data_IF_178699375635
#
_entry.id   IF_178699375635
#
_cell.length_a   1.000
_cell.length_b   1.000
_cell.length_c   1.000
_cell.angle_alpha   90.00
_cell.angle_beta   90.00
_cell.angle_gamma   90.00
#
_symmetry.space_group_name_H-M   'P 1'
#
loop_
_entity.id
_entity.type
_entity.pdbx_description
1 polymer ?
#
# COMPACT_ATOMS: atom_id res chain seq x y z
N UNK A 1 7.79 9.75 5.35
CA UNK A 1 6.34 10.33 6.35
C UNK A 1 5.87 10.87 4.86
N UNK A 2 4.66 10.29 4.90
CA UNK A 2 3.90 10.79 3.76
C UNK A 2 3.00 12.48 4.06
N UNK A 3 3.17 12.88 2.72
CA UNK A 3 3.10 14.49 2.03
C UNK A 3 1.96 14.68 3.14
N UNK A 4 0.65 14.91 3.82
CA UNK A 4 -0.06 14.90 4.78
C UNK A 4 0.27 14.86 5.58
N UNK A 5 1.29 13.62 6.25
CA UNK A 5 1.57 13.73 7.83
C UNK A 5 2.85 14.62 7.89
N UNK A 6 3.36 14.91 7.04
CA UNK A 6 4.46 16.20 7.03
C UNK A 6 4.04 17.32 7.33
N UNK A 7 2.60 17.88 6.07
CA UNK A 7 2.13 19.15 6.48
C UNK A 7 0.83 18.72 7.44
N UNK A 8 0.35 18.35 7.89
CA UNK A 8 -0.05 18.05 9.35
C UNK A 8 0.39 17.61 10.31
N UNK A 9 2.00 17.44 10.25
CA UNK A 9 3.11 17.76 11.64
C UNK A 9 3.95 18.97 11.44
N UNK A 10 3.72 19.95 10.47
CA UNK A 10 4.02 20.79 10.57
C UNK A 10 3.08 22.16 10.82
N UNK A 11 3.29 22.75 12.34
CA UNK A 11 2.16 23.95 12.40
C UNK A 11 2.75 24.79 11.48
N UNK A 12 3.66 25.07 11.20
CA UNK A 12 3.93 26.37 10.03
C UNK A 12 2.99 26.35 8.73
N UNK A 13 3.23 24.78 8.29
CA UNK A 13 2.46 24.71 6.89
C UNK A 13 1.06 24.59 7.13
N UNK A 14 0.52 24.61 8.55
CA UNK A 14 -0.79 24.31 8.43
C UNK A 14 -1.47 25.59 8.71
N UNK A 15 -1.11 26.71 9.70
CA UNK A 15 -1.17 27.63 9.25
C UNK A 15 -1.16 28.43 7.97
N UNK A 16 -0.73 28.36 7.04
CA UNK A 16 0.07 29.10 5.70
C UNK A 16 -1.36 28.14 4.86
N UNK A 17 -1.60 26.46 4.84
CA UNK A 17 -2.90 25.80 4.20
C UNK A 17 -4.49 26.53 4.56
N UNK A 18 -4.28 27.14 5.92
CA UNK A 18 -5.77 27.42 6.53
C UNK A 18 -5.90 28.76 5.72
N UNK A 19 -4.97 29.46 5.12
CA UNK A 19 -5.13 30.81 4.79
C UNK A 19 -5.39 30.46 2.61
N UNK A 20 -5.48 29.12 2.34
CA UNK A 20 -5.74 29.21 0.96
C UNK A 20 -7.15 28.38 1.03
N UNK A 21 -8.06 29.43 -0.45
CA UNK A 21 -9.32 29.23 -0.67
C UNK A 21 -9.46 28.20 -1.91
N UNK A 22 -9.86 27.53 -1.81
CA UNK A 22 -10.64 26.51 -2.88
C UNK A 22 -11.17 27.61 -4.00
N UNK A 23 -10.62 27.31 -5.22
CA UNK A 23 -11.26 28.10 -6.23
C UNK A 23 -12.64 27.70 -6.77
N UNK A 24 -13.60 26.78 -6.03
CA UNK A 24 -14.87 25.85 -6.36
C UNK A 24 -15.74 26.76 -5.95
N UNK A 25 -15.71 28.22 -5.45
CA UNK A 25 -16.37 28.70 -4.85
C UNK A 25 -17.04 28.38 -3.24
N UNK A 26 -16.53 26.92 -2.80
CA UNK A 26 -16.56 26.91 -1.26
C UNK A 26 -16.01 27.64 -0.20
N UNK A 27 -16.21 27.88 0.85
CA UNK A 27 -15.29 28.06 1.86
C UNK A 27 -14.34 27.49 2.35
N UNK A 28 -14.11 26.08 2.09
CA UNK A 28 -13.24 24.54 2.48
C UNK A 28 -11.76 25.40 2.27
N UNK A 29 -11.19 25.40 3.24
CA UNK A 29 -9.46 25.38 2.70
C UNK A 29 -8.72 23.96 2.32
N UNK A 30 -7.61 24.67 1.94
CA UNK A 30 -7.15 23.09 1.88
C UNK A 30 -6.59 21.90 3.18
N UNK A 31 -6.21 22.36 3.74
CA UNK A 31 -6.63 21.79 5.08
C UNK A 31 -7.71 20.85 5.00
N UNK A 32 -8.97 21.45 4.98
CA UNK A 32 -10.67 20.58 5.10
C UNK A 32 -10.52 19.58 4.24
N UNK A 33 -9.84 20.29 2.29
CA UNK A 33 -9.77 18.76 1.91
C UNK A 33 -9.10 18.11 2.12
N UNK A 34 -7.55 18.39 2.37
CA UNK A 34 -6.69 17.49 2.77
C UNK A 34 -6.72 16.83 3.89
N UNK A 35 -8.18 17.01 4.88
CA UNK A 35 -8.53 16.35 5.69
C UNK A 35 -9.69 15.08 5.42
N UNK A 36 -10.10 15.70 4.13
CA UNK A 36 -11.36 15.37 3.46
C UNK A 36 -11.37 14.09 2.72
N UNK A 37 -9.16 14.14 2.66
CA UNK A 37 -9.09 12.92 1.95
C UNK A 37 -8.43 11.87 3.41
N UNK A 38 -9.53 11.20 3.38
CA UNK A 38 -9.14 10.00 4.19
C UNK A 38 -8.51 9.12 3.62
N UNK A 39 -7.18 8.46 5.13
CA UNK A 39 -6.59 7.65 4.52
C UNK A 39 -6.87 6.95 3.34
N UNK A 40 -6.30 6.33 2.11
CA UNK A 40 -6.64 5.59 1.30
C UNK A 40 -7.29 3.99 1.76
N UNK A 41 -8.72 4.74 2.09
CA UNK A 41 -9.65 3.01 2.39
C UNK A 41 -9.61 2.41 1.85
N UNK A 42 -9.64 0.93 1.61
CA UNK A 42 -9.43 -0.28 0.93
C UNK A 42 -10.57 0.33 -0.06
N UNK A 43 -10.99 0.61 -1.19
CA UNK A 43 -12.27 0.62 -1.94
C UNK A 43 -12.21 -0.17 -2.90
N UNK A 44 -13.48 -0.69 -3.03
CA UNK A 44 -13.79 -1.31 -4.47
C UNK A 44 -12.69 -0.16 -5.52
N UNK A 45 -11.77 -1.14 -6.85
CA UNK A 45 -11.19 -0.34 -7.22
C UNK A 45 -10.95 -1.38 -8.95
N UNK A 46 -11.08 -0.82 -9.66
CA UNK A 46 -10.00 -2.13 -10.71
C UNK A 46 -9.23 -1.78 -11.18
N UNK A 47 -7.99 -3.01 -11.07
CA UNK A 47 -6.77 -3.36 -11.58
C UNK A 47 -5.66 -2.84 -10.57
N UNK A 48 -6.03 -2.33 -9.31
CA UNK A 48 -4.62 -1.80 -8.55
C UNK A 48 -3.58 -3.19 -8.45
N UNK A 49 -2.41 -2.98 -8.48
CA UNK A 49 -1.33 -3.59 -8.78
C UNK A 49 -0.51 -3.42 -7.49
N UNK A 50 -0.66 -5.17 -6.55
CA UNK A 50 0.23 -5.22 -5.44
C UNK A 50 1.76 -5.77 -5.65
N UNK A 51 2.17 -5.21 -5.26
CA UNK A 51 3.97 -5.61 -4.94
C UNK A 51 4.17 -7.06 -4.16
N UNK A 52 4.07 -8.06 -5.19
CA UNK A 52 4.43 -9.29 -4.15
C UNK A 52 5.37 -9.73 -3.16
N UNK A 53 5.74 -10.22 -2.17
CA UNK A 53 6.86 -9.69 -1.31
C UNK A 53 7.93 -8.41 -1.64
N UNK A 54 7.18 -7.14 -2.15
CA UNK A 54 7.63 -5.99 -2.20
C UNK A 54 8.03 -6.17 -4.31
N UNK A 55 8.66 -5.81 -4.64
CA UNK A 55 8.76 -5.63 -5.87
C UNK A 55 10.41 -6.75 -6.27
N UNK A 56 9.68 -7.99 -5.87
CA UNK A 56 10.62 -9.23 -6.16
C UNK A 56 11.33 -9.72 -7.37
N UNK A 57 11.25 -9.56 -8.53
CA UNK A 57 11.62 -9.26 -9.74
C UNK A 57 12.73 -8.16 -9.45
N UNK A 58 12.87 -7.16 -8.75
CA UNK A 58 13.97 -6.65 -8.70
C UNK A 58 14.87 -6.12 -7.51
N UNK A 59 14.86 -6.57 -6.31
CA UNK A 59 15.43 -7.07 -5.28
C UNK A 59 14.71 -7.98 -4.48
N UNK A 60 15.35 -8.64 -3.36
CA UNK A 60 15.56 -9.77 -2.63
C UNK A 60 13.66 -10.27 -2.00
N UNK A 61 13.13 -10.97 -2.26
CA UNK A 61 11.54 -11.05 -1.48
C UNK A 61 11.79 -10.88 0.04
N UNK A 62 10.64 -9.78 0.76
CA UNK A 62 10.89 -9.47 2.16
C UNK A 62 11.73 -8.61 2.64
N UNK A 63 12.46 -7.97 1.82
CA UNK A 63 13.42 -6.95 2.32
C UNK A 63 12.86 -5.54 1.98
N UNK A 64 13.43 -4.65 2.93
CA UNK A 64 13.67 -3.23 2.94
C UNK A 64 13.65 -3.03 1.14
N UNK A 65 14.65 -3.12 0.78
CA UNK A 65 15.33 -3.21 -0.22
C UNK A 65 14.07 -3.43 -1.92
N UNK A 66 13.46 -4.68 -1.21
CA UNK A 66 12.04 -4.37 -2.30
C UNK A 66 10.75 -3.20 -2.07
N UNK A 67 10.62 -3.73 -0.78
CA UNK A 67 9.26 -3.06 -0.30
C UNK A 67 9.77 -1.34 -0.72
N UNK A 68 10.99 -1.17 -0.72
CA UNK A 68 11.50 0.05 -1.30
C UNK A 68 11.25 0.61 -2.93
N UNK A 69 11.38 -0.43 -3.58
CA UNK A 69 11.59 -0.65 -5.17
C UNK A 69 10.41 -0.84 -5.31
N UNK A 70 9.59 -1.27 -4.77
CA UNK A 70 7.71 -1.60 -5.33
C UNK A 70 7.11 -0.01 -4.87
N UNK A 71 7.26 0.52 -3.88
CA UNK A 71 6.76 2.06 -3.51
C UNK A 71 7.29 3.07 -4.45
N UNK A 72 8.83 2.93 -5.30
CA UNK A 72 9.30 3.44 -6.25
C UNK A 72 8.50 3.27 -7.48
N UNK A 73 8.59 2.03 -7.75
CA UNK A 73 8.04 1.78 -8.94
C UNK A 73 6.45 1.82 -9.00
N UNK A 74 6.10 2.46 -8.04
CA UNK A 74 4.43 2.66 -8.19
C UNK A 74 3.20 1.83 -7.78
N UNK A 75 3.78 0.90 -7.01
CA UNK A 75 2.76 -0.40 -7.15
C UNK A 75 1.67 0.28 -5.97
N UNK A 76 0.46 -0.20 -6.28
CA UNK A 76 -0.59 0.93 -5.36
C UNK A 76 -0.66 -0.12 -3.56
N UNK A 77 0.07 -1.22 -3.25
CA UNK A 77 0.08 -2.28 -2.15
C UNK A 77 1.15 -2.57 -2.54
N UNK A 78 2.05 -2.95 -0.84
CA UNK A 78 2.88 -3.99 -0.89
C UNK A 78 2.90 -5.22 -0.27
N UNK A 79 2.85 -6.18 -0.76
CA UNK A 79 2.41 -7.43 0.23
C UNK A 79 3.73 -7.84 0.76
N UNK A 80 3.87 -8.36 2.35
CA UNK A 80 4.49 -9.32 2.58
C UNK A 80 3.89 -10.12 3.18
N UNK A 81 4.66 -11.46 3.85
CA UNK A 81 4.06 -12.36 4.56
C UNK A 81 5.02 -12.34 6.36
N UNK A 82 4.32 -12.30 6.94
CA UNK A 82 4.84 -12.19 8.51
C UNK A 82 4.22 -13.32 9.55
N UNK A 83 5.41 -13.76 10.07
CA UNK A 83 6.22 -14.70 10.87
C UNK A 83 6.00 -14.16 12.18
N UNK A 84 6.00 -14.93 13.26
CA UNK A 84 6.58 -14.48 14.90
C UNK A 84 7.95 -15.52 15.43
N UNK A 85 8.39 -14.57 15.56
CA UNK A 85 9.75 -15.30 16.69
C UNK A 85 9.44 -16.12 17.70
N UNK A 86 10.34 -16.59 18.56
CA UNK A 86 10.70 -17.33 19.70
C UNK A 86 10.57 -16.01 20.89
N UNK A 87 10.82 -15.13 20.69
CA UNK A 87 10.96 -13.29 21.36
C UNK A 87 10.41 -12.90 21.44
N UNK A 88 9.12 -13.16 20.29
CA UNK A 88 7.88 -12.36 20.28
C UNK A 88 7.80 -11.06 19.34
N UNK A 89 9.04 -10.81 18.69
CA UNK A 89 8.59 -10.02 17.32
C UNK A 89 8.24 -10.85 16.01
N UNK A 90 7.51 -9.53 15.60
CA UNK A 90 7.26 -10.09 14.07
C UNK A 90 8.48 -9.63 13.29
N UNK A 91 8.17 -10.36 12.16
CA UNK A 91 9.36 -10.62 10.80
C UNK A 91 8.67 -10.58 9.60
N UNK A 92 9.24 -10.33 8.94
CA UNK A 92 8.63 -10.39 7.25
C UNK A 92 9.37 -11.41 6.51
N UNK A 93 9.14 -12.80 6.42
CA UNK A 93 9.54 -13.76 5.60
C UNK A 93 8.34 -14.69 5.02
N UNK A 94 8.66 -14.99 3.81
CA UNK A 94 7.57 -15.94 3.36
C UNK A 94 7.86 -17.27 4.19
N UNK A 95 8.87 -18.02 4.15
CA UNK A 95 9.01 -19.20 4.17
C UNK A 95 9.16 -19.68 6.27
N UNK A 96 8.55 -20.87 6.49
CA UNK A 96 8.18 -21.61 8.39
C UNK A 96 9.88 -21.02 8.77
N UNK A 97 10.42 -21.03 7.49
CA UNK A 97 12.56 -21.40 8.57
C UNK A 97 12.77 -20.23 7.16
N UNK A 98 14.55 -19.79 7.94
CA UNK A 98 15.39 -19.01 7.31
C UNK A 98 16.33 -19.52 5.77
N UNK A 99 15.96 -20.88 6.26
CA UNK A 99 17.13 -21.54 5.29
C UNK A 99 17.10 -20.83 3.57
N UNK A 100 15.87 -20.46 3.28
CA UNK A 100 16.18 -20.26 1.59
C UNK A 100 16.59 -18.93 1.42
N UNK A 101 16.47 -18.34 1.72
CA UNK A 101 16.67 -16.68 1.71
C UNK A 101 18.08 -16.23 3.06
N UNK A 102 18.66 -17.40 3.69
CA UNK A 102 19.46 -16.31 4.32
C UNK A 102 20.64 -17.43 4.67
N UNK A 103 21.69 -17.15 4.91
CA UNK A 103 23.01 -17.90 4.88
C UNK A 103 23.08 -18.59 6.72
N UNK A 104 21.48 -18.07 7.11
CA UNK A 104 21.14 -19.09 8.54
C UNK A 104 20.73 -20.20 8.43
N UNK A 105 20.10 -21.24 9.15
CA UNK A 105 19.04 -21.83 9.21
C UNK A 105 18.05 -22.02 10.37
N UNK A 106 17.20 -22.95 10.40
CA UNK A 106 16.19 -22.86 11.66
C UNK A 106 14.67 -22.65 11.19
N UNK A 107 14.12 -22.94 12.02
CA UNK A 107 11.99 -22.29 12.13
C UNK A 107 12.20 -21.04 12.87
N UNK A 108 11.67 -20.01 12.17
CA UNK A 108 11.63 -18.48 12.58
C UNK A 108 11.07 -18.80 13.74
N UNK A 109 9.84 -18.94 14.31
CA UNK A 109 9.43 -19.47 15.67
C UNK A 109 10.43 -19.94 16.63
N UNK A 110 11.30 -20.58 16.20
CA UNK A 110 12.27 -21.21 17.63
C UNK A 110 12.96 -20.46 17.43
N UNK A 111 13.63 -18.96 16.83
CA UNK A 111 14.65 -18.33 16.71
C UNK A 111 14.37 -16.83 17.43
N UNK A 112 15.06 -16.38 18.18
CA UNK A 112 14.82 -14.83 18.13
C UNK A 112 14.94 -14.07 17.09
N UNK A 113 14.70 -12.86 17.40
CA UNK A 113 14.97 -11.42 16.14
C UNK A 113 16.80 -11.80 16.01
N UNK A 114 17.02 -11.42 17.48
CA UNK A 114 18.64 -11.58 17.23
C UNK A 114 19.37 -12.43 16.41
N UNK A 115 19.06 -13.54 16.31
CA UNK A 115 19.44 -15.08 16.30
C UNK A 115 19.54 -14.50 14.64
N UNK A 116 18.29 -14.53 14.34
CA UNK A 116 17.61 -13.64 12.65
C UNK A 116 18.46 -12.63 12.12
N UNK A 117 18.74 -11.67 13.06
CA UNK A 117 19.71 -10.59 12.38
C UNK A 117 21.10 -10.92 12.20
N UNK A 118 21.74 -11.64 13.12
CA UNK A 118 22.96 -12.37 12.80
C UNK A 118 23.30 -13.59 11.09
N UNK A 119 21.77 -13.23 10.81
CA UNK A 119 22.18 -14.25 9.19
C UNK A 119 22.01 -13.58 8.49
N UNK A 120 22.63 -13.14 7.44
CA UNK A 120 22.43 -12.06 6.16
C UNK A 120 21.40 -12.80 4.70
N UNK A 121 20.60 -12.13 5.04
CA UNK A 121 19.65 -12.50 3.13
C UNK A 121 21.63 -12.87 2.25
N UNK A 122 21.02 -13.74 1.40
CA UNK A 122 21.81 -14.26 0.39
C UNK A 122 21.47 -14.73 -0.89
N UNK A 123 20.05 -15.25 -0.76
CA UNK A 123 19.63 -15.37 -1.88
C UNK A 123 18.18 -14.42 -2.16
N UNK A 124 17.69 -14.30 -3.72
CA UNK A 124 16.76 -13.50 -4.10
C UNK A 124 17.19 -12.45 -5.43
N UNK A 125 16.32 -12.37 -6.27
CA UNK A 125 16.64 -11.04 -7.10
C UNK A 125 17.93 -10.02 -7.23
N UNK A 126 18.83 -10.01 -7.49
CA UNK A 126 19.78 -9.25 -7.63
C UNK A 126 20.73 -8.87 -6.26
N UNK A 127 20.31 -9.87 -5.59
CA UNK A 127 21.38 -10.23 -4.57
C UNK A 127 22.79 -9.30 -4.34
N UNK A 128 23.66 -9.25 -5.19
CA UNK A 128 24.92 -9.04 -5.45
C UNK A 128 24.86 -7.43 -5.43
N UNK A 129 23.69 -7.10 -5.82
CA UNK A 129 23.70 -5.15 -5.44
C UNK A 129 23.06 -4.56 -4.54
N UNK A 130 22.40 -5.86 -3.36
CA UNK A 130 22.26 -5.78 -1.76
C UNK A 130 22.94 -5.87 -0.59
N UNK A 131 24.26 -5.78 -0.73
CA UNK A 131 25.07 -6.59 0.31
C UNK A 131 24.84 -6.10 1.88
N UNK A 132 24.39 -7.33 3.03
CA UNK A 132 24.31 -7.15 4.41
C UNK A 132 22.79 -6.84 4.24
N UNK A 133 22.20 -7.08 3.49
CA UNK A 133 20.18 -6.95 3.98
C UNK A 133 19.84 -7.75 5.31
N UNK A 134 19.39 -7.58 5.69
CA UNK A 134 18.70 -8.29 6.63
C UNK A 134 17.31 -8.71 6.77
N UNK A 135 16.73 -9.88 7.43
CA UNK A 135 15.25 -10.06 7.55
C UNK A 135 14.58 -8.96 8.04
N UNK A 136 13.80 -7.93 7.68
CA UNK A 136 12.94 -7.00 8.71
C UNK A 136 12.40 -7.01 9.65
N UNK A 137 12.23 -6.50 10.42
CA UNK A 137 10.68 -6.54 11.21
C UNK A 137 9.69 -5.72 10.46
N UNK A 138 9.00 -6.13 11.11
CA UNK A 138 7.42 -5.44 10.76
C UNK A 138 6.92 -4.27 10.72
N UNK A 139 7.56 -3.72 11.82
CA UNK A 139 7.62 -2.59 12.05
C UNK A 139 8.20 -1.18 10.84
N UNK A 140 9.66 -1.98 10.27
CA UNK A 140 10.57 -1.49 9.04
C UNK A 140 9.46 -1.35 7.82
N UNK A 141 8.88 -2.78 7.56
CA UNK A 141 7.81 -2.29 6.84
C UNK A 141 6.60 -1.52 6.56
N UNK A 142 5.88 -1.28 7.79
CA UNK A 142 5.09 -0.46 8.28
C UNK A 142 5.74 0.94 7.64
N UNK A 143 6.72 1.15 8.33
CA UNK A 143 7.56 2.72 8.22
C UNK A 143 7.83 2.79 6.29
N UNK A 144 8.28 1.94 6.00
CA UNK A 144 8.62 1.98 4.18
C UNK A 144 6.60 2.04 3.89
N UNK A 145 5.86 1.50 3.98
CA UNK A 145 4.77 1.71 3.32
C UNK A 145 3.97 3.28 3.61
N UNK A 146 4.46 3.45 4.74
CA UNK A 146 3.89 4.88 5.72
C UNK A 146 4.83 5.87 4.89
N UNK A 147 5.71 5.80 4.63
CA UNK A 147 6.78 6.60 4.02
C UNK A 147 6.28 7.38 2.47
N UNK A 148 6.18 6.54 1.61
CA UNK A 148 5.63 6.50 0.37
C UNK A 148 3.98 6.20 0.03
N UNK A 149 3.36 6.41 1.23
CA UNK A 149 1.93 6.21 0.96
C UNK A 149 1.46 4.87 0.44
N UNK A 150 2.18 3.86 0.16
CA UNK A 150 1.58 2.61 -0.29
C UNK A 150 0.95 1.98 1.02
N UNK A 151 0.23 0.96 0.67
CA UNK A 151 -1.00 0.33 0.99
C UNK A 151 -0.13 -0.95 1.82
N UNK A 152 -0.30 -1.27 3.15
CA UNK A 152 0.48 -2.60 3.85
C UNK A 152 -0.86 -3.86 3.19
N UNK A 153 -0.46 -4.56 2.58
CA UNK A 153 -0.98 -5.90 2.30
C UNK A 153 -0.56 -7.23 2.78
N UNK A 154 -1.13 -7.85 4.06
CA UNK A 154 0.00 -8.78 4.76
C UNK A 154 -0.33 -9.89 5.39
N UNK A 155 0.54 -10.92 4.97
CA UNK A 155 0.04 -12.37 4.61
C UNK A 155 0.15 -12.44 5.96
N UNK A 156 -0.55 -13.01 6.65
CA UNK A 156 -0.75 -13.60 8.41
C UNK A 156 -0.29 -15.25 8.19
N UNK A 157 0.98 -15.36 8.23
CA UNK A 157 0.99 -16.65 7.15
C UNK A 157 1.68 -17.50 8.31
N UNK A 158 2.62 -16.77 9.59
CA UNK A 158 3.25 -17.58 10.49
C UNK A 158 2.80 -17.73 11.87
N UNK A 159 1.74 -16.91 11.76
CA UNK A 159 1.07 -16.45 13.23
C UNK A 159 -0.10 -17.76 13.46
N UNK A 160 -0.02 -18.81 14.36
CA UNK A 160 -0.76 -19.89 14.53
C UNK A 160 -2.41 -19.21 15.18
N UNK A 161 -3.51 -20.04 14.90
CA UNK A 161 -4.77 -19.44 14.70
C UNK A 161 -5.11 -19.23 16.33
N UNK A 162 -4.43 -20.29 17.65
CA UNK A 162 -4.47 -20.08 19.13
C UNK A 162 -3.53 -19.01 19.66
N UNK A 163 -2.88 -18.69 19.05
CA UNK A 163 -1.62 -17.50 19.35
C UNK A 163 -2.08 -16.23 18.78
N UNK A 164 -3.54 -15.99 19.84
CA UNK A 164 -4.31 -14.51 19.95
C UNK A 164 -3.35 -13.38 20.30
N UNK A 165 -2.14 -13.45 20.91
CA UNK A 165 -1.23 -12.50 21.64
C UNK A 165 -0.65 -11.79 19.97
N UNK A 166 0.28 -12.69 19.39
CA UNK A 166 0.14 -11.72 17.77
C UNK A 166 -0.38 -11.18 17.34
N UNK A 167 -1.48 -11.88 16.94
CA UNK A 167 -2.61 -10.98 16.38
C UNK A 167 -3.07 -9.75 16.93
N UNK A 168 -2.73 -9.78 18.33
CA UNK A 168 -3.10 -8.50 18.99
C UNK A 168 -1.82 -7.50 19.09
N UNK A 169 -0.65 -8.05 18.92
CA UNK A 169 0.27 -7.53 18.59
C UNK A 169 0.89 -6.60 16.82
N UNK A 170 0.44 -7.65 16.32
CA UNK A 170 0.03 -7.01 14.86
C UNK A 170 -0.48 -6.40 14.75
N UNK A 171 -2.36 -5.97 14.87
CA UNK A 171 -3.06 -4.47 14.80
C UNK A 171 -2.47 -3.88 15.72
N UNK A 172 -2.31 -3.82 16.72
CA UNK A 172 -1.25 -2.42 17.58
C UNK A 172 -0.43 -1.94 16.79
N UNK A 173 0.59 -2.93 16.35
CA UNK A 173 1.45 -2.06 15.84
C UNK A 173 0.77 -1.12 14.69
N UNK A 174 0.27 -1.86 13.79
CA UNK A 174 -0.86 -1.63 12.41
C UNK A 174 -1.48 -0.10 13.28
N UNK A 175 -1.77 -0.13 14.64
CA UNK A 175 -2.68 1.56 14.87
C UNK A 175 -1.54 2.37 15.36
N UNK A 176 -0.59 1.92 15.67
CA UNK A 176 0.67 2.59 15.96
C UNK A 176 0.76 3.41 14.68
N UNK A 177 1.11 3.14 13.76
CA UNK A 177 1.52 3.68 12.35
C UNK A 177 0.32 4.47 11.62
N UNK A 178 -0.63 4.30 12.27
CA UNK A 178 -1.80 5.15 11.87
C UNK A 178 -2.86 4.65 10.63
N UNK A 179 -2.19 2.85 10.19
CA UNK A 179 -2.72 2.57 8.79
C UNK A 179 -3.92 1.53 8.96
N UNK A 180 -4.66 1.13 9.84
CA UNK A 180 -5.61 0.51 10.62
C UNK A 180 -6.77 0.55 9.30
N UNK A 181 -6.84 1.96 8.83
CA UNK A 181 -7.98 1.94 7.83
C UNK A 181 -7.47 1.79 6.33
N UNK A 182 -6.00 1.72 6.30
CA UNK A 182 -5.35 1.57 4.72
C UNK A 182 -4.50 0.16 4.63
N UNK A 183 -4.90 -0.29 5.60
CA UNK A 183 -4.46 -1.89 5.20
C UNK A 183 -5.23 -3.29 5.26
N UNK A 184 -5.19 -3.78 4.43
CA UNK A 184 -5.50 -5.50 3.93
C UNK A 184 -4.75 -6.48 4.88
N UNK A 185 -5.59 -7.05 5.34
CA UNK A 185 -4.48 -8.47 5.58
C UNK A 185 -5.28 -9.91 4.88
N UNK A 186 -3.98 -10.54 4.70
CA UNK A 186 -5.14 -11.95 3.60
C UNK A 186 -4.57 -13.35 4.29
N UNK A 187 -4.89 -14.03 4.31
CA UNK A 187 -4.71 -15.68 5.16
C UNK A 187 -5.63 -16.40 4.87
N UNK A 188 -5.87 -17.72 6.01
CA UNK A 188 -7.06 -18.62 5.78
C UNK A 188 -8.27 -17.87 6.50
N UNK A 189 -9.09 -18.59 6.11
CA UNK A 189 -10.66 -18.07 7.10
C UNK A 189 -10.70 -17.79 8.51
N UNK A 190 -10.33 -18.67 9.04
CA UNK A 190 -9.83 -18.69 10.78
C UNK A 190 -8.96 -17.13 10.88
N UNK A 191 -7.92 -17.16 10.14
CA UNK A 191 -6.95 -16.13 10.49
C UNK A 191 -7.85 -14.61 10.33
N UNK A 192 -8.44 -14.65 9.07
CA UNK A 192 -9.75 -13.51 8.51
C UNK A 192 -10.83 -13.54 9.84
N UNK A 193 -10.87 -14.57 10.60
CA UNK A 193 -11.69 -14.15 11.70
C UNK A 193 -11.59 -13.82 12.64
N UNK A 194 -10.28 -13.64 12.92
CA UNK A 194 -9.33 -13.61 14.04
C UNK A 194 -9.26 -11.84 13.93
N UNK A 195 -8.58 -11.44 13.03
CA UNK A 195 -8.02 -10.61 12.74
C UNK A 195 -9.67 -9.83 12.52
N UNK A 196 -10.65 -9.52 12.21
CA UNK A 196 -11.87 -9.15 11.88
C UNK A 196 -12.62 -9.01 13.31
N UNK A 197 -12.47 -10.44 14.64
CA UNK A 197 -12.81 -9.79 15.94
C UNK A 197 -11.73 -8.76 16.48
N UNK A 198 -11.16 -8.27 16.10
CA UNK A 198 -9.98 -7.73 16.41
C UNK A 198 -9.79 -6.35 16.01
N UNK A 199 -9.86 -6.17 15.11
CA UNK A 199 -10.76 -5.06 13.64
C UNK A 199 -11.48 -4.86 13.19
N UNK A 200 -12.58 -3.82 13.24
CA UNK A 200 -13.54 -3.55 12.27
C UNK A 200 -13.34 -2.94 10.72
N UNK A 201 -11.97 -2.10 10.91
CA UNK A 201 -11.07 -1.15 10.14
C UNK A 201 -10.49 -2.12 8.95
N UNK A 202 -9.81 -2.71 8.87
CA UNK A 202 -8.84 -3.80 8.58
C UNK A 202 -9.92 -4.23 7.41
N UNK A 203 -9.25 -4.01 6.38
CA UNK A 203 -9.91 -4.90 5.13
C UNK A 203 -9.21 -6.31 5.12
N UNK A 204 -9.95 -7.70 4.97
CA UNK A 204 -9.77 -8.68 5.14
C UNK A 204 -9.97 -9.57 3.88
N UNK A 205 -9.21 -10.29 3.75
CA UNK A 205 -9.36 -11.24 2.38
C UNK A 205 -9.06 -12.70 2.45
N UNK A 206 -9.33 -13.46 2.18
CA UNK A 206 -9.40 -15.16 2.02
C UNK A 206 -8.71 -15.52 1.28
N UNK A 207 -8.03 -16.38 1.24
CA UNK A 207 -6.96 -16.72 0.33
C UNK A 207 -7.71 -18.37 -0.24
N UNK A 208 -7.88 -18.45 -1.45
CA UNK A 208 -8.24 -19.58 -2.39
C UNK A 208 -7.41 -20.41 -3.21
N UNK A 209 -6.98 -21.25 -2.68
CA UNK A 209 -5.87 -21.59 -3.79
C UNK A 209 -6.45 -23.02 -4.38
N UNK A 210 -7.95 -23.13 -4.57
CA UNK A 210 -8.29 -23.94 -5.66
C UNK A 210 -9.59 -23.56 -5.65
N UNK A 211 -9.47 -23.93 -7.01
CA UNK A 211 -11.06 -23.19 -7.53
C UNK A 211 -12.30 -24.11 -6.93
N UNK A 212 -12.52 -26.09 -6.50
CA UNK A 212 -12.92 -26.36 -5.93
C UNK A 212 -13.22 -26.28 -4.74
N UNK A 213 -12.44 -25.25 -3.99
CA UNK A 213 -13.41 -24.81 -2.69
C UNK A 213 -13.99 -23.53 -2.65
N UNK A 214 -14.37 -22.99 -3.82
CA UNK A 214 -15.06 -22.22 -3.84
C UNK A 214 -16.55 -22.60 -4.02
N UNK A 215 -17.29 -22.22 -2.96
CA UNK A 215 -19.01 -22.77 -3.21
C UNK A 215 -19.58 -21.00 -2.57
N UNK A 216 -21.02 -21.37 -2.93
CA UNK A 216 -21.71 -20.11 -2.46
C UNK A 216 -21.39 -20.15 -0.91
N UNK A 217 -21.65 -21.00 -0.05
CA UNK A 217 -21.53 -21.06 1.32
C UNK A 217 -20.37 -20.26 1.60
N UNK A 218 -19.19 -20.85 0.94
CA UNK A 218 -17.97 -19.78 1.89
C UNK A 218 -18.22 -18.40 1.15
N UNK A 219 -18.70 -18.16 0.20
CA UNK A 219 -18.62 -16.34 -0.30
C UNK A 219 -19.80 -15.84 0.93
N UNK A 220 -20.39 -16.26 1.06
CA UNK A 220 -21.28 -15.65 1.98
C UNK A 220 -20.62 -15.10 3.53
N UNK A 221 -20.34 -16.55 3.86
CA UNK A 221 -19.40 -16.57 5.14
C UNK A 221 -17.89 -15.51 5.43
N UNK A 222 -17.82 -14.97 4.18
CA UNK A 222 -16.54 -14.49 4.31
C UNK A 222 -17.29 -13.10 4.01
N UNK A 223 -18.26 -12.90 2.67
CA UNK A 223 -19.02 -11.82 2.96
C UNK A 223 -20.20 -11.28 4.65
N UNK A 224 -19.82 -12.03 5.44
CA UNK A 224 -20.50 -11.69 6.50
C UNK A 224 -19.41 -11.15 8.08
N UNK A 225 -17.85 -11.57 7.17
CA UNK A 225 -17.05 -11.04 7.82
C UNK A 225 -17.22 -9.08 7.88
N UNK A 226 -18.01 -8.79 7.10
CA UNK A 226 -17.40 -7.26 6.37
C UNK A 226 -16.16 -6.70 5.94
N UNK A 227 -16.55 -5.81 5.38
CA UNK A 227 -15.04 -5.08 4.85
C UNK A 227 -14.02 -6.20 4.18
N UNK A 228 -14.48 -6.83 3.79
CA UNK A 228 -14.36 -8.38 2.83
C UNK A 228 -13.73 -8.37 1.66
N UNK A 229 -13.10 -9.45 1.21
CA UNK A 229 -12.99 -9.69 -0.28
C UNK A 229 -12.17 -11.60 -0.21
N UNK A 230 -12.02 -11.62 -1.52
CA UNK A 230 -11.02 -12.78 -1.92
C UNK A 230 -10.04 -13.14 -1.97
N UNK A 231 -9.11 -13.75 -2.08
CA UNK A 231 -7.73 -13.58 -2.95
C UNK A 231 -7.83 -15.04 -3.46
N UNK A 232 -7.97 -15.05 -4.84
CA UNK A 232 -7.64 -16.00 -6.01
C UNK A 232 -6.37 -16.21 -5.78
N UNK A 233 -6.01 -17.63 -6.36
CA UNK A 233 -4.82 -18.20 -7.42
C UNK A 233 -5.67 -17.76 -8.84
N UNK A 234 -4.90 -17.24 -9.69
CA UNK A 234 -4.89 -16.39 -10.88
C UNK A 234 -5.36 -17.36 -11.85
N UNK A 235 -5.60 -19.06 -11.93
CA UNK A 235 -6.63 -20.27 -12.77
C UNK A 235 -7.75 -20.15 -12.72
N UNK A 236 -8.01 -19.36 -11.02
CA UNK A 236 -9.67 -19.76 -10.63
C UNK A 236 -10.54 -18.51 -10.57
N UNK A 237 -9.99 -17.66 -11.53
CA UNK A 237 -11.33 -16.29 -11.96
C UNK A 237 -11.55 -16.20 -13.20
N UNK A 238 -12.84 -16.16 -13.19
CA UNK A 238 -13.42 -15.75 -14.92
C UNK A 238 -14.19 -14.54 -14.11
N UNK A 239 -15.05 -14.17 -15.19
CA UNK A 239 -16.25 -12.82 -15.11
C UNK A 239 -17.32 -13.37 -14.84
N UNK A 240 -17.92 -15.01 -14.09
CA UNK A 240 -18.84 -15.48 -13.54
C UNK A 240 -18.80 -14.46 -12.05
N UNK A 241 -17.54 -15.45 -11.69
CA UNK A 241 -16.68 -15.07 -10.60
C UNK A 241 -16.64 -14.04 -9.78
N UNK A 242 -16.30 -13.03 -10.66
CA UNK A 242 -15.75 -11.78 -9.51
C UNK A 242 -17.31 -11.04 -9.58
N UNK A 243 -18.02 -11.25 -10.98
CA UNK A 243 -19.51 -10.67 -10.81
C UNK A 243 -20.59 -11.20 -9.42
N UNK A 244 -20.00 -12.54 -8.59
CA UNK A 244 -20.43 -13.29 -7.67
C UNK A 244 -20.20 -12.26 -6.31
N UNK A 245 -18.83 -12.11 -6.55
CA UNK A 245 -18.41 -11.41 -5.51
C UNK A 245 -18.68 -9.89 -5.13
N UNK A 246 -18.53 -9.93 -6.30
CA UNK A 246 -18.92 -8.00 -6.48
C UNK A 246 -20.54 -8.06 -5.87
N UNK A 247 -21.72 -8.56 -6.07
CA UNK A 247 -22.95 -8.86 -5.57
C UNK A 247 -22.99 -9.21 -4.05
N UNK A 248 -22.64 -10.13 -3.58
CA UNK A 248 -21.70 -9.90 -2.21
C UNK A 248 -21.54 -8.61 -1.73
N UNK A 249 -20.74 -7.78 -2.22
CA UNK A 249 -19.69 -6.78 -1.46
C UNK A 249 -18.73 -7.42 -1.55
N UNK A 250 -18.17 -8.11 -1.90
CA UNK A 250 -16.65 -8.61 -1.83
C UNK A 250 -15.69 -8.15 -2.97
N UNK A 251 -14.77 -7.30 -2.62
CA UNK A 251 -13.29 -7.06 -3.43
C UNK A 251 -12.95 -8.27 -3.86
N UNK A 252 -12.67 -8.12 -5.13
CA UNK A 252 -11.46 -9.39 -5.85
C UNK A 252 -10.33 -9.37 -5.63
N UNK A 253 -9.42 -9.70 -5.19
CA UNK A 253 -7.73 -9.67 -5.86
C UNK A 253 -7.49 -11.16 -6.38
N UNK A 254 -6.19 -11.15 -7.32
CA UNK A 254 -5.82 -12.62 -7.07
C UNK A 254 -4.42 -12.14 -7.60
N UNK A 255 -3.69 -13.73 -7.80
CA UNK A 255 -1.95 -13.56 -7.47
C UNK A 255 -1.85 -15.14 -7.88
N UNK A 256 -0.67 -15.39 -8.61
CA UNK A 256 0.10 -14.41 -8.78
C UNK A 256 0.43 -14.17 -10.23
N UNK A 257 0.25 -12.59 -10.55
CA UNK A 257 0.39 -12.58 -12.17
C UNK A 257 1.46 -11.30 -12.41
N UNK A 258 2.31 -12.18 -13.68
CA UNK A 258 3.61 -11.49 -13.84
C UNK A 258 3.62 -10.94 -15.25
N UNK A 259 2.37 -11.30 -16.04
CA UNK A 259 2.25 -11.15 -17.47
C UNK A 259 1.56 -9.80 -17.46
N UNK A 260 2.29 -8.58 -18.41
CA UNK A 260 1.02 -7.12 -18.77
C UNK A 260 -0.17 -7.67 -19.30
N UNK A 261 -0.24 -8.33 -20.25
CA UNK A 261 -1.13 -9.01 -21.30
C UNK A 261 -2.27 -9.60 -20.32
N UNK A 262 -2.26 -10.33 -19.35
CA UNK A 262 -2.90 -10.77 -18.46
C UNK A 262 -3.29 -10.02 -17.05
N UNK A 263 -2.64 -9.25 -16.67
CA UNK A 263 -3.06 -8.31 -15.72
C UNK A 263 -3.65 -7.40 -16.82
N UNK A 264 -3.91 -6.67 -17.44
CA UNK A 264 -4.62 -6.15 -18.11
C UNK A 264 -6.29 -6.95 -18.59
N UNK A 265 -5.95 -8.11 -18.79
CA UNK A 265 -7.55 -9.37 -18.78
C UNK A 265 -8.08 -9.05 -17.81
N UNK A 266 -7.52 -8.93 -16.82
CA UNK A 266 -8.17 -9.20 -15.17
C UNK A 266 -8.41 -8.16 -15.12
N UNK A 267 -7.74 -7.02 -15.19
CA UNK A 267 -8.80 -5.51 -15.12
C UNK A 267 -9.77 -5.64 -15.99
N UNK A 268 -10.13 -5.92 -17.21
CA UNK A 268 -10.73 -5.56 -18.13
C UNK A 268 -11.97 -6.60 -17.49
N UNK A 269 -11.74 -8.19 -16.94
CA UNK A 269 -12.87 -8.59 -15.85
C UNK A 269 -13.31 -8.18 -14.92
N UNK A 270 -12.55 -6.84 -14.36
CA UNK A 270 -12.98 -6.51 -13.17
C UNK A 270 -12.26 -6.47 -11.66
N UNK A 271 -11.41 -7.40 -11.80
CA UNK A 271 -10.52 -7.86 -10.77
C UNK A 271 -10.18 -6.58 -10.18
N UNK A 272 -10.28 -6.18 -8.57
CA UNK A 272 -9.92 -5.21 -7.60
C UNK A 272 -8.54 -4.74 -7.69
N UNK A 273 -7.77 -6.11 -7.17
CA UNK A 273 -6.40 -6.16 -7.12
C UNK A 273 -5.78 -7.32 -7.52
N UNK A 274 -4.98 -6.95 -8.32
CA UNK A 274 -3.61 -7.83 -8.88
C UNK A 274 -2.12 -7.64 -8.38
N UNK A 275 -2.06 -9.33 -7.61
CA UNK A 275 -0.72 -9.23 -6.89
C UNK A 275 0.46 -9.96 -7.70
N UNK A 276 1.61 -9.06 -7.93
CA UNK A 276 2.20 -9.52 -9.30
C UNK A 276 3.79 -8.76 -8.74
N UNK A 277 4.93 -10.03 -9.37
CA UNK A 277 6.27 -9.95 -8.90
C UNK A 277 6.83 -8.79 -9.50
N UNK A 278 6.47 -8.51 -10.72
CA UNK A 278 7.17 -7.97 -11.73
C UNK A 278 6.32 -6.43 -12.34
N UNK A 279 5.39 -6.00 -11.85
CA UNK A 279 4.16 -5.19 -12.83
C UNK A 279 3.76 -4.58 -11.92
N UNK A 280 3.87 -3.06 -12.56
CA UNK A 280 3.17 -1.73 -11.39
C UNK A 280 2.22 -0.89 -12.49
N UNK A 281 0.63 -1.46 -12.43
CA UNK A 281 0.01 -0.28 -13.27
C UNK A 281 0.30 1.01 -13.15
N UNK A 282 0.25 1.91 -14.19
CA UNK A 282 0.62 3.39 -14.06
C UNK A 282 2.10 3.74 -13.81
N UNK A 283 2.83 2.41 -13.94
CA UNK A 283 4.40 3.15 -13.86
C UNK A 283 5.00 4.21 -14.52
N UNK A 284 4.43 4.43 -15.58
CA UNK A 284 5.41 4.85 -16.79
C UNK A 284 5.65 6.68 -16.31
N UNK A 285 4.32 6.96 -15.62
CA UNK A 285 4.57 8.36 -15.44
C UNK A 285 5.22 8.35 -14.19
N UNK A 286 5.15 7.82 -13.06
CA UNK A 286 5.40 7.74 -12.10
C UNK A 286 7.24 7.51 -11.95
N UNK A 287 8.20 6.56 -13.20
CA UNK A 287 9.14 6.67 -13.60
C UNK A 287 9.71 7.62 -13.82
N UNK A 288 8.94 8.50 -14.64
CA UNK A 288 9.82 9.92 -15.00
C UNK A 288 9.56 10.97 -14.33
N UNK A 289 8.55 10.90 -13.29
CA UNK A 289 8.30 11.70 -12.28
C UNK A 289 9.94 11.75 -10.91
N UNK A 290 10.00 10.39 -11.13
CA UNK A 290 10.41 10.14 -9.63
C UNK A 290 12.24 10.38 -9.49
N UNK A 291 12.58 10.04 -11.34
CA UNK A 291 13.94 10.33 -11.95
C UNK A 291 13.88 11.71 -11.91
N UNK A 292 13.45 12.70 -11.95
CA UNK A 292 13.72 13.86 -12.26
C UNK A 292 14.05 14.51 -10.43
N UNK A 293 12.97 14.03 -9.44
CA UNK A 293 12.55 14.47 -8.12
C UNK A 293 13.79 13.73 -7.24
N UNK A 294 14.64 13.29 -7.50
CA UNK A 294 16.15 13.09 -6.79
C UNK A 294 17.18 13.68 -7.28
N UNK A 295 16.75 14.58 -8.61
CA UNK A 295 17.97 15.49 -8.77
C UNK A 295 17.63 16.68 -8.58
N UNK A 296 16.31 16.95 -8.16
CA UNK A 296 15.90 18.20 -7.92
C UNK A 296 16.08 18.69 -6.46
N UNK A 297 17.30 19.08 -6.24
CA UNK A 297 17.89 19.42 -4.96
C UNK A 297 17.33 20.92 -4.92
N UNK A 298 16.62 21.07 -4.58
CA UNK A 298 15.88 23.03 -4.66
C UNK A 298 17.09 23.66 -4.40
N UNK A 299 17.62 24.18 -5.00
CA UNK A 299 18.26 25.58 -5.06
C UNK A 299 17.68 26.85 -4.23
N UNK A 300 16.35 27.00 -4.11
CA UNK A 300 16.17 28.01 -3.75
C UNK A 300 15.42 27.60 -2.24
N UNK A 301 15.89 27.83 -0.98
CA UNK A 301 15.14 27.72 0.28
C UNK A 301 13.86 29.06 0.64
N UNK A 302 13.24 29.01 -1.02
CA UNK A 302 12.12 30.48 -0.55
C UNK A 302 10.59 29.45 -1.15
N UNK A 303 9.93 30.16 -0.22
CA UNK A 303 8.53 29.97 0.11
C UNK A 303 7.74 29.35 -1.49
N UNK A 304 8.21 29.88 -2.65
CA UNK A 304 7.80 29.02 -3.73
C UNK A 304 8.45 27.88 -4.32
N UNK A 305 9.94 27.43 -3.89
CA UNK A 305 10.41 26.13 -3.90
C UNK A 305 9.20 24.99 -3.37
N UNK A 306 8.95 25.92 -2.18
CA UNK A 306 8.58 24.82 -1.29
C UNK A 306 6.91 24.37 -1.58
N UNK A 307 6.21 25.31 -1.96
CA UNK A 307 5.16 25.48 -2.55
C UNK A 307 4.74 24.91 -4.22
N UNK A 308 5.93 24.68 -4.88
CA UNK A 308 6.38 24.08 -6.45
C UNK A 308 6.39 22.66 -5.97
N UNK A 309 7.09 21.85 -4.80
CA UNK A 309 7.49 21.19 -4.38
C UNK A 309 5.58 20.00 -3.90
N UNK A 310 5.32 21.09 -3.34
CA UNK A 310 3.76 20.75 -2.98
C UNK A 310 2.89 20.48 -3.79
N UNK A 311 2.97 21.75 -4.97
CA UNK A 311 2.37 21.47 -6.16
C UNK A 311 2.71 20.41 -6.50
N UNK A 312 3.69 19.79 -6.73
CA UNK A 312 3.81 18.00 -8.29
C UNK A 312 3.78 17.32 -7.12
N UNK A 313 4.14 17.22 -5.49
CA UNK A 313 3.56 16.46 -4.89
C UNK A 313 1.60 15.91 -5.13
N UNK A 314 1.24 17.63 -4.80
CA UNK A 314 -0.01 17.15 -4.98
C UNK A 314 -0.94 16.91 -6.58
N UNK A 315 -0.01 16.97 -7.13
CA UNK A 315 -0.75 17.17 -8.74
C UNK A 315 -0.45 15.33 -9.13
N UNK A 316 0.46 15.20 -8.63
CA UNK A 316 1.23 13.26 -8.28
C UNK A 316 -0.43 12.40 -7.92
N UNK A 317 -0.58 13.46 -6.70
CA UNK A 317 -2.00 12.46 -5.84
C UNK A 317 -3.09 13.03 -6.26
N UNK A 318 -3.55 13.77 -7.04
CA UNK A 318 -4.74 13.83 -7.03
C UNK A 318 -4.77 13.44 -8.96
N UNK A 319 -3.82 13.15 -9.96
CA UNK A 319 -3.61 12.55 -11.13
C UNK A 319 -4.21 10.92 -10.39
N UNK A 320 -4.13 10.26 -9.53
CA UNK A 320 -4.47 9.19 -8.99
C UNK A 320 -6.06 9.44 -8.46
N UNK A 321 -6.45 10.54 -8.15
CA UNK A 321 -7.70 10.28 -7.49
C UNK A 321 -8.93 11.44 -8.51
N UNK A 322 -9.04 11.25 -9.73
CA UNK A 322 -9.88 11.73 -11.05
C UNK A 322 -9.58 12.89 -11.43
N UNK A 323 -8.43 13.27 -12.12
CA UNK A 323 -7.87 14.01 -13.08
C UNK A 323 -8.46 15.45 -12.81
N UNK A 324 -8.25 15.84 -11.36
CA UNK A 324 -8.02 17.16 -10.94
C UNK A 324 -6.78 17.48 -11.35
N UNK A 325 -6.40 18.87 -11.59
CA UNK A 325 -5.24 19.92 -11.45
C UNK A 325 -5.14 20.71 -10.54
N UNK A 326 -3.71 20.90 -9.58
CA UNK A 326 -3.85 21.97 -8.84
C UNK A 326 -2.58 22.85 -9.88
N UNK A 327 -3.02 24.57 -9.63
CA UNK A 327 -2.31 25.49 -10.40
C UNK A 327 -1.98 26.74 -9.35
N UNK A 328 -0.64 26.73 -9.08
CA UNK A 328 -0.11 27.91 -8.33
C UNK A 328 -0.58 29.12 -8.98
N UNK A 329 -1.05 30.09 -8.87
CA UNK A 329 -1.94 31.69 -9.30
C UNK A 329 -1.34 32.58 -7.88
N UNK A 330 -1.11 34.10 -8.75
CA UNK A 330 -1.47 34.86 -8.06
C UNK A 330 -2.80 35.31 -7.50
N UNK A 331 -3.35 36.33 -7.08
CA UNK A 331 -4.28 36.59 -6.52
C UNK A 331 -4.67 37.69 -7.76
N UNK A 332 -3.91 38.61 -8.22
CA UNK A 332 -4.06 39.08 -8.79
C UNK A 332 -4.43 38.49 -10.33
N UNK A 333 -3.58 37.42 -11.26
CA UNK A 333 -3.87 36.58 -11.79
C UNK A 333 -5.34 35.85 -11.42
N UNK A 334 -5.70 35.04 -10.66
CA UNK A 334 -6.78 34.29 -10.02
C UNK A 334 -8.07 35.46 -10.69
N UNK A 335 -7.89 36.27 -9.75
CA UNK A 335 -9.07 37.38 -10.61
C UNK A 335 -9.15 38.14 -11.75
N UNK A 336 -7.97 37.87 -12.40
CA UNK A 336 -8.36 37.86 -13.72
C UNK A 336 -8.53 37.02 -15.03
N UNK A 337 -8.53 35.73 -14.41
CA UNK A 337 -8.97 34.37 -15.02
C UNK A 337 -10.28 34.71 -15.40
N UNK A 338 -11.20 34.82 -17.03
CA UNK A 338 -12.36 34.71 -17.37
C UNK A 338 -13.13 33.75 -16.72
N UNK A 339 -12.45 32.41 -17.03
CA UNK A 339 -12.85 31.28 -17.29
C UNK A 339 -12.22 30.34 -16.06
N UNK A 340 -12.67 29.56 -14.84
CA UNK A 340 -12.33 28.82 -13.91
C UNK A 340 -12.48 27.60 -14.07
N UNK A 341 -11.36 26.64 -14.50
CA UNK A 341 -11.51 24.89 -14.98
C UNK A 341 -12.12 24.62 -13.37
N UNK A 342 -13.31 24.21 -13.72
CA UNK A 342 -13.99 22.95 -12.55
C UNK A 342 -13.41 21.79 -12.32
N UNK A 343 -12.22 21.40 -13.31
CA UNK A 343 -11.53 20.12 -12.44
C UNK A 343 -9.94 20.47 -12.25
N UNK A 344 -9.62 22.31 -11.48
CA UNK A 344 -8.88 22.51 -11.47
C UNK A 344 -9.11 23.17 -10.05
N UNK A 345 -7.90 22.93 -8.98
CA UNK A 345 -7.93 23.71 -7.80
C UNK A 345 -6.69 24.47 -8.37
N UNK A 346 -7.15 26.05 -7.51
CA UNK A 346 -5.94 27.06 -7.86
C UNK A 346 -5.72 27.43 -6.59
N UNK A 347 -4.53 27.33 -6.01
CA UNK A 347 -3.55 27.70 -4.99
C UNK A 347 -3.16 29.06 -5.17
N UNK A 348 -3.88 29.82 -4.53
CA UNK A 348 -3.51 31.27 -4.80
C UNK A 348 -3.18 31.77 -3.72
N UNK A 349 -1.86 32.75 -4.29
CA UNK A 349 -0.39 32.51 -3.33
C UNK A 349 -0.19 34.30 -3.67
N UNK A 350 -0.38 34.92 -2.13
CA UNK A 350 -0.09 36.66 -2.25
C UNK A 350 1.50 37.08 -2.77
#
# INVERSE_FOLDING_TARGET
MDLKSNILNNSSILTDLESVKVGDGSNASLKDILNSFSPAIVTPSVGKTIGHRGYYSNAPENTTASFEAACIEGFWGIETDIHNTSDGELVCIHDATIDRTTDGSGHVNNLTYKEIQNCNIDAGSHISDYPGLKVPKFEEYLSICRQYGAIPVIEVKGIKDNNIKYYKKMISTIREYGMEESCMCIGSQTCMSIVRSLSHKIHVQVIVYQATNVTDDLLLQIAALGNSGVDFHNTHIDINMVKKCHELGLLVNCWTVNDSYMIESYRKLGVDFITSNAYALGCNISRMQSRTDSSLKTKDNKVAGAINEVNSKANKAINQLNGLSFVSITASDYVALETKDPNTVYLVTD
#
